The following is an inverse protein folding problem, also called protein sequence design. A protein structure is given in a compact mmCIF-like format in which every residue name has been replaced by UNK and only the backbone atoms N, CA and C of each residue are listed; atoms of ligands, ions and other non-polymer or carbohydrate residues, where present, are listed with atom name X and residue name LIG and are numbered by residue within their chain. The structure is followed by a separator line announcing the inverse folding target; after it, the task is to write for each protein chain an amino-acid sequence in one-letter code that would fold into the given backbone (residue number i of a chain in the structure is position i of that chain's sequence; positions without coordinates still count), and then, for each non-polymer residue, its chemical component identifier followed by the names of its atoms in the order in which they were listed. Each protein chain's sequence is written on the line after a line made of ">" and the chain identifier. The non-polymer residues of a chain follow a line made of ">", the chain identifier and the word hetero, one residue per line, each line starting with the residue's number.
data_IF_189161784603
#
_entry.id   IF_189161784603
#
_cell.length_a   1.000
_cell.length_b   1.000
_cell.length_c   1.000
_cell.angle_alpha   90.00
_cell.angle_beta   90.00
_cell.angle_gamma   90.00
#
_symmetry.space_group_name_H-M   'P 1'
#
loop_
_entity.id
_entity.type
_entity.pdbx_description
1 polymer ?
#
# COMPACT_ATOMS: atom_id res chain seq x y z
N UNK A 1 0.35 1.81 -26.89
CA UNK A 1 1.33 1.49 -25.66
C UNK A 1 1.00 3.29 -24.80
N UNK A 2 1.88 2.95 -23.73
CA UNK A 2 1.92 4.08 -23.04
C UNK A 2 3.21 4.84 -23.28
N UNK A 3 3.48 6.21 -23.41
CA UNK A 3 4.69 6.93 -23.77
C UNK A 3 5.46 6.64 -22.29
N UNK A 4 6.78 7.25 -22.21
CA UNK A 4 7.55 6.94 -21.12
C UNK A 4 6.38 8.44 -20.12
N UNK A 5 6.97 9.35 -20.67
CA UNK A 5 6.30 10.52 -19.59
C UNK A 5 5.13 9.95 -18.70
N UNK A 6 4.02 9.49 -19.43
CA UNK A 6 2.98 8.87 -19.02
C UNK A 6 3.40 7.56 -17.67
N UNK A 7 4.04 7.07 -18.26
CA UNK A 7 4.54 5.88 -17.40
C UNK A 7 5.73 6.55 -16.06
N UNK A 8 6.38 7.38 -16.43
CA UNK A 8 7.00 8.03 -14.93
C UNK A 8 5.74 9.08 -14.23
N UNK A 9 5.58 9.38 -14.92
CA UNK A 9 4.23 10.16 -14.31
C UNK A 9 3.29 9.35 -13.10
N UNK A 10 3.07 8.47 -13.64
CA UNK A 10 2.03 7.10 -12.59
C UNK A 10 2.93 6.66 -11.62
N UNK A 11 3.88 6.23 -12.33
CA UNK A 11 5.20 5.54 -11.11
C UNK A 11 5.32 6.80 -10.18
N UNK A 12 5.67 7.88 -10.41
CA UNK A 12 5.69 8.78 -9.25
C UNK A 12 4.64 9.00 -7.97
N UNK A 13 3.54 9.04 -8.99
CA UNK A 13 1.92 8.81 -8.62
C UNK A 13 1.98 8.47 -7.11
N UNK A 14 2.21 6.85 -8.27
CA UNK A 14 1.84 5.54 -7.07
C UNK A 14 3.11 5.36 -6.21
N UNK A 15 3.93 5.32 -6.18
CA UNK A 15 5.49 5.61 -5.21
C UNK A 15 5.11 6.86 -4.17
N UNK A 16 4.81 8.04 -4.31
CA UNK A 16 4.30 8.79 -3.35
C UNK A 16 3.03 8.41 -2.21
N UNK A 17 2.47 8.20 -3.49
CA UNK A 17 1.11 7.23 -2.06
C UNK A 17 1.26 6.21 -1.25
N UNK A 18 2.06 5.13 -2.22
CA UNK A 18 2.57 4.15 -1.32
C UNK A 18 3.37 4.47 0.06
N UNK A 19 4.04 5.61 -0.26
CA UNK A 19 5.17 6.14 1.03
C UNK A 19 4.71 6.41 1.96
N UNK A 20 3.37 7.51 1.99
CA UNK A 20 2.27 7.86 2.76
C UNK A 20 1.42 6.81 3.13
N UNK A 21 1.20 6.26 3.07
CA UNK A 21 0.37 5.09 3.40
C UNK A 21 1.09 4.15 4.63
N UNK A 22 2.57 4.07 3.66
CA UNK A 22 3.40 3.57 5.10
C UNK A 22 3.61 3.94 6.11
N UNK A 23 3.95 5.30 6.06
CA UNK A 23 4.42 6.05 7.05
C UNK A 23 3.31 6.51 8.44
N UNK A 24 1.77 6.70 7.27
CA UNK A 24 1.10 6.73 8.07
C UNK A 24 0.63 5.42 9.06
N UNK A 25 0.57 4.07 8.60
CA UNK A 25 0.90 3.08 9.15
C UNK A 25 1.90 3.23 10.09
N UNK A 26 3.48 3.77 9.95
CA UNK A 26 4.12 3.56 11.39
C UNK A 26 3.68 4.00 12.05
N UNK A 27 2.85 5.46 11.65
CA UNK A 27 2.34 6.39 12.83
C UNK A 27 1.20 5.65 13.61
N UNK A 28 0.31 5.24 13.06
CA UNK A 28 -0.55 4.18 13.69
C UNK A 28 -0.42 3.41 14.65
N UNK A 29 0.58 2.73 14.43
CA UNK A 29 1.30 1.21 15.34
C UNK A 29 2.66 2.04 15.88
N UNK A 30 2.83 2.91 15.61
CA UNK A 30 4.39 3.42 16.42
C UNK A 30 5.48 2.37 16.58
N UNK A 31 5.28 2.27 14.80
CA UNK A 31 6.10 1.27 14.49
C UNK A 31 7.52 1.98 13.52
N UNK A 32 8.54 1.29 13.25
CA UNK A 32 9.84 1.52 12.45
C UNK A 32 8.79 1.89 10.78
N UNK A 33 9.75 2.15 9.85
CA UNK A 33 9.24 2.08 7.99
C UNK A 33 8.83 0.97 8.01
N UNK A 34 9.81 0.08 8.40
CA UNK A 34 9.36 -1.49 7.67
C UNK A 34 8.77 -2.13 7.95
N UNK A 35 8.15 -2.02 9.84
CA UNK A 35 6.90 -2.90 10.15
C UNK A 35 5.76 -2.13 9.66
N UNK A 36 5.51 -0.84 9.45
CA UNK A 36 4.79 0.03 8.67
C UNK A 36 3.92 -0.31 7.15
N UNK A 37 5.60 -0.53 6.79
CA UNK A 37 5.26 -1.39 5.46
C UNK A 37 4.23 -3.07 5.37
N UNK A 38 5.25 -3.37 6.12
CA UNK A 38 4.47 -4.81 6.55
C UNK A 38 3.02 -4.78 6.69
N UNK A 39 2.95 -4.56 8.22
CA UNK A 39 1.02 -3.76 8.59
C UNK A 39 0.23 -3.22 7.37
N UNK A 40 0.89 -2.65 6.67
CA UNK A 40 0.01 -2.11 5.24
C UNK A 40 -0.64 -2.97 4.14
N UNK A 41 0.24 -3.67 4.12
CA UNK A 41 0.34 -4.81 3.19
C UNK A 41 -0.49 -6.22 3.70
N UNK A 42 0.09 -6.67 4.66
CA UNK A 42 -1.01 -7.81 5.35
C UNK A 42 -2.59 -6.99 5.67
N UNK A 43 -2.57 -5.88 5.94
CA UNK A 43 -4.07 -5.57 6.12
C UNK A 43 -4.91 -4.95 4.61
N UNK A 44 -4.31 -4.70 3.72
CA UNK A 44 -4.68 -4.75 2.36
C UNK A 44 -5.00 -6.37 1.82
N UNK A 45 -4.70 -7.14 2.33
CA UNK A 45 -4.72 -8.57 1.65
C UNK A 45 -6.02 -9.31 2.75
N UNK A 46 -5.67 -8.86 3.94
CA UNK A 46 -6.73 -9.13 5.10
C UNK A 46 -8.07 -9.22 4.94
N UNK A 47 -8.21 -7.35 4.42
CA UNK A 47 -9.42 -6.67 4.26
C UNK A 47 -10.04 -7.50 3.22
N UNK A 48 -9.11 -7.84 2.34
CA UNK A 48 -10.11 -8.25 0.90
C UNK A 48 -10.04 -9.72 0.99
N UNK A 49 -9.88 -10.86 1.86
CA UNK A 49 -10.29 -12.01 1.96
C UNK A 49 -11.31 -11.82 3.18
N UNK A 50 -11.49 -10.88 3.87
CA UNK A 50 -12.76 -10.77 4.63
C UNK A 50 -13.94 -10.28 4.20
N UNK A 51 -13.48 -9.20 3.25
CA UNK A 51 -14.74 -8.62 2.28
C UNK A 51 -15.48 -9.83 1.61
N UNK A 52 -14.37 -10.61 0.46
CA UNK A 52 -14.95 -11.58 -0.28
C UNK A 52 -15.17 -12.83 0.23
N UNK A 53 -15.21 -13.23 1.51
CA UNK A 53 -16.13 -14.14 2.44
C UNK A 53 -14.93 -15.60 2.16
N UNK A 54 -15.18 -15.95 2.64
CA UNK A 54 -15.00 -17.93 2.26
C UNK A 54 -16.60 -18.56 2.35
N UNK A 55 -16.41 -18.56 0.72
CA UNK A 55 -17.58 -19.79 0.72
C UNK A 55 -16.67 -21.21 1.15
N UNK A 56 -16.66 -21.34 2.17
CA UNK A 56 -16.36 -22.58 2.61
C UNK A 56 -17.23 -23.85 1.72
#
# INVERSE_FOLDING_TARGET
>A
MWDEEKVNAELKTYMTKAFKDAKQMGKTHSCDLRMGAFSLGVNRVARATLLRGWEA
#
